data_IF_889008834928
#
_entry.id   IF_889008834928
#
_cell.length_a   1.000
_cell.length_b   1.000
_cell.length_c   1.000
_cell.angle_alpha   90.00
_cell.angle_beta   90.00
_cell.angle_gamma   90.00
#
_symmetry.space_group_name_H-M   'P 1'
#
loop_
_entity.id
_entity.type
_entity.pdbx_description
1 polymer ?
#
# COMPACT_ATOMS: atom_id res chain seq x y z
N UNK A 1 17.07 6.43 3.75
CA UNK A 1 16.23 7.56 3.20
C UNK A 1 17.57 8.97 3.98
N UNK A 2 17.29 8.90 5.32
CA UNK A 2 17.91 9.45 6.03
C UNK A 2 19.48 9.83 5.82
N UNK A 3 20.12 8.72 5.98
CA UNK A 3 21.44 9.15 5.30
C UNK A 3 21.61 9.73 3.90
N UNK A 4 21.04 9.32 3.05
CA UNK A 4 21.26 10.20 1.30
C UNK A 4 21.23 11.13 1.74
N UNK A 5 19.97 12.06 2.55
CA UNK A 5 19.46 13.39 2.24
C UNK A 5 20.71 13.69 3.34
N UNK A 6 21.34 13.27 4.53
CA UNK A 6 22.76 13.84 5.03
C UNK A 6 24.04 13.46 3.99
N UNK A 7 24.04 12.61 3.12
CA UNK A 7 24.77 12.49 2.12
C UNK A 7 25.06 14.18 0.75
N UNK A 8 23.34 14.51 0.69
CA UNK A 8 23.38 15.98 -0.02
C UNK A 8 22.88 17.45 0.45
N UNK A 9 23.36 17.08 1.94
CA UNK A 9 23.36 18.09 2.54
C UNK A 9 22.21 19.06 2.63
N UNK A 10 21.04 18.07 2.80
CA UNK A 10 19.53 18.26 3.06
C UNK A 10 19.01 17.99 4.75
N UNK A 11 19.25 19.23 5.32
CA UNK A 11 18.36 19.51 6.49
C UNK A 11 16.52 18.48 6.74
N UNK A 12 16.19 19.74 5.92
CA UNK A 12 14.86 19.41 6.16
C UNK A 12 14.09 19.22 5.32
N UNK A 13 13.11 18.49 5.45
CA UNK A 13 11.92 18.43 3.87
C UNK A 13 10.67 19.21 3.98
N UNK A 14 10.30 19.69 3.04
CA UNK A 14 9.56 20.84 3.20
C UNK A 14 7.68 19.85 3.16
N UNK A 15 8.05 18.56 2.41
CA UNK A 15 6.84 17.61 2.60
C UNK A 15 7.84 16.15 2.46
N UNK A 16 6.87 14.42 2.76
CA UNK A 16 7.30 13.17 2.63
C UNK A 16 5.60 13.05 2.37
N UNK A 17 5.51 12.65 1.33
CA UNK A 17 4.14 12.04 0.41
C UNK A 17 4.54 10.52 0.58
N UNK A 18 3.22 9.66 0.68
CA UNK A 18 3.51 8.19 0.53
C UNK A 18 1.97 7.70 0.34
N UNK A 19 1.58 6.58 -0.35
CA UNK A 19 0.49 6.17 -0.32
C UNK A 19 0.66 4.61 0.03
N UNK A 20 -0.07 3.81 0.98
CA UNK A 20 -0.10 2.16 1.49
C UNK A 20 1.05 2.23 1.96
N UNK A 21 2.20 1.68 2.33
CA UNK A 21 3.02 1.45 2.82
C UNK A 21 4.07 2.56 2.92
N UNK A 22 4.09 3.40 1.80
CA UNK A 22 4.54 4.93 1.75
C UNK A 22 4.05 5.80 2.56
N UNK A 23 3.18 5.40 3.02
CA UNK A 23 1.97 6.35 4.02
C UNK A 23 2.52 6.18 5.75
N UNK A 24 2.95 4.87 5.37
CA UNK A 24 3.52 4.11 7.04
C UNK A 24 4.44 4.82 6.79
N UNK A 25 5.74 4.41 6.06
CA UNK A 25 7.37 5.25 5.63
C UNK A 25 7.23 6.28 5.98
N UNK A 26 5.77 8.05 5.79
CA UNK A 26 5.81 9.22 5.76
C UNK A 26 5.39 9.05 7.24
N UNK A 27 4.37 8.30 7.74
CA UNK A 27 4.28 8.32 9.19
C UNK A 27 6.02 8.07 10.29
N UNK A 28 6.67 6.74 9.79
CA UNK A 28 7.91 6.57 10.17
C UNK A 28 8.52 7.97 10.23
N UNK A 29 8.82 8.73 9.26
CA UNK A 29 9.61 9.87 9.34
C UNK A 29 9.20 11.13 9.95
N UNK A 30 7.86 11.21 10.33
CA UNK A 30 7.23 12.02 11.07
C UNK A 30 7.48 11.74 12.68
N UNK A 31 7.86 10.57 13.06
CA UNK A 31 8.13 9.83 14.33
C UNK A 31 9.47 9.94 14.45
N UNK A 32 10.00 9.82 13.59
CA UNK A 32 11.98 9.25 14.02
C UNK A 32 12.70 10.49 13.54
N UNK A 33 12.41 11.42 13.26
CA UNK A 33 12.91 12.67 12.20
C UNK A 33 11.79 13.90 12.71
N UNK A 34 11.36 14.23 13.45
CA UNK A 34 10.60 15.35 13.89
C UNK A 34 10.95 16.84 13.25
N UNK A 35 11.91 16.96 13.65
CA UNK A 35 12.84 17.88 13.59
C UNK A 35 13.13 18.12 12.34
N UNK A 36 12.66 17.45 10.84
CA UNK A 36 13.52 17.47 10.36
C UNK A 36 12.44 17.19 9.11
N UNK A 37 10.87 17.18 9.05
CA UNK A 37 9.82 17.37 8.31
C UNK A 37 9.22 17.95 9.00
N UNK A 38 8.77 19.08 7.77
CA UNK A 38 7.27 20.13 7.75
C UNK A 38 5.91 19.67 7.67
N UNK A 39 5.84 18.79 6.65
CA UNK A 39 4.36 17.99 6.13
C UNK A 39 4.69 16.44 5.68
N UNK A 40 3.82 16.18 6.66
CA UNK A 40 3.87 14.31 6.27
C UNK A 40 2.02 14.27 5.20
N UNK A 41 2.27 13.60 4.54
CA UNK A 41 1.02 12.91 3.58
C UNK A 41 0.89 11.57 3.55
N UNK A 42 -0.08 10.90 3.93
CA UNK A 42 0.13 9.74 3.77
C UNK A 42 -1.51 9.53 2.97
N UNK A 43 -1.20 8.59 2.24
CA UNK A 43 -2.29 8.54 1.07
C UNK A 43 -3.13 7.12 1.83
N UNK A 44 -4.08 6.35 1.58
CA UNK A 44 -4.71 4.71 1.73
C UNK A 44 -3.66 4.36 2.42
N UNK A 45 -3.37 4.31 3.59
CA UNK A 45 -2.34 4.09 5.17
C UNK A 45 -2.93 3.70 6.02
N UNK A 46 -2.42 2.80 6.88
CA UNK A 46 -3.43 2.35 8.33
C UNK A 46 -2.20 2.51 9.47
N UNK A 47 -2.09 2.44 10.95
CA UNK A 47 -1.36 2.45 11.55
C UNK A 47 -0.44 1.48 11.90
N UNK A 48 -0.94 0.70 11.20
CA UNK A 48 -0.13 -0.77 11.31
C UNK A 48 -1.70 -1.95 10.48
N UNK A 49 -1.06 -3.37 10.33
CA UNK A 49 -1.63 -3.77 9.50
C UNK A 49 -2.76 -4.71 10.34
N UNK A 50 -4.09 -5.28 9.96
CA UNK A 50 -4.95 -6.36 10.74
C UNK A 50 -4.06 -7.08 10.41
N UNK A 51 -4.99 -7.77 11.52
CA UNK A 51 -4.68 -9.77 10.61
C UNK A 51 -5.18 -9.97 9.64
N UNK A 52 -6.11 -9.60 9.38
CA UNK A 52 -6.73 -10.51 7.74
C UNK A 52 -5.71 -9.97 6.10
N UNK A 53 -5.16 -8.25 6.86
CA UNK A 53 -3.78 -8.27 6.05
C UNK A 53 -2.58 -9.24 6.08
N UNK A 54 -1.81 -9.01 7.64
CA UNK A 54 -1.08 -10.55 7.76
C UNK A 54 -1.39 -11.82 7.19
N UNK A 55 -2.57 -12.24 7.16
CA UNK A 55 -3.37 -13.56 6.24
C UNK A 55 -2.63 -13.95 5.27
N UNK A 56 -2.89 -12.21 4.22
CA UNK A 56 -2.96 -12.08 3.19
C UNK A 56 -1.50 -12.05 2.81
N UNK A 57 -0.52 -11.46 3.56
CA UNK A 57 0.65 -11.83 3.04
C UNK A 57 1.06 -13.33 3.74
N UNK A 58 0.96 -13.47 4.71
CA UNK A 58 0.91 -14.84 4.64
C UNK A 58 1.15 -16.29 3.75
N UNK A 59 0.16 -16.06 3.16
CA UNK A 59 -0.55 -17.04 2.27
C UNK A 59 0.81 -16.52 0.78
N UNK A 60 0.68 -15.58 0.53
CA UNK A 60 1.58 -15.02 -0.17
C UNK A 60 3.12 -15.33 -0.34
N UNK A 61 3.81 -15.13 0.85
CA UNK A 61 5.22 -15.72 1.22
C UNK A 61 4.82 -17.31 1.49
N UNK A 62 3.79 -18.02 2.17
CA UNK A 62 4.16 -19.26 1.76
C UNK A 62 4.11 -20.13 0.64
N UNK A 63 3.10 -19.48 -0.52
CA UNK A 63 3.43 -19.67 -2.13
C UNK A 63 4.97 -19.39 -2.73
N UNK A 64 5.72 -18.14 -2.28
CA UNK A 64 7.07 -18.30 -2.35
C UNK A 64 8.12 -19.00 -1.97
N UNK A 65 7.27 -19.19 -0.73
CA UNK A 65 8.80 -20.19 0.00
C UNK A 65 8.19 -21.84 0.16
N UNK A 66 7.68 -22.10 -0.60
CA UNK A 66 7.11 -23.22 -1.12
C UNK A 66 7.53 -24.15 -2.58
N UNK A 67 7.61 -22.96 -3.42
CA UNK A 67 8.26 -22.99 -4.55
C UNK A 67 9.63 -24.11 -4.66
N UNK A 68 9.62 -24.87 -5.45
CA UNK A 68 10.91 -25.52 -5.52
C UNK A 68 12.06 -24.79 -6.29
N UNK A 69 11.89 -23.43 -6.74
CA UNK A 69 13.17 -23.21 -7.54
C UNK A 69 13.32 -22.13 -6.22
N UNK A 70 13.04 -21.86 -5.02
CA UNK A 70 13.41 -20.84 -4.05
C UNK A 70 14.43 -21.01 -3.06
N UNK A 71 14.93 -22.26 -3.39
CA UNK A 71 16.43 -23.01 -2.59
C UNK A 71 16.15 -21.75 -0.98
N UNK A 72 15.61 -22.08 -0.41
CA UNK A 72 15.83 -21.41 0.93
C UNK A 72 16.32 -20.01 1.03
N UNK A 73 15.88 -19.24 -0.07
CA UNK A 73 16.13 -18.04 -0.39
C UNK A 73 17.66 -17.86 -1.72
N UNK A 74 18.03 -18.79 -1.79
CA UNK A 74 19.37 -18.98 -2.37
C UNK A 74 19.47 -19.04 -3.69
N UNK A 75 18.28 -19.32 -4.27
CA UNK A 75 18.07 -19.41 -6.23
C UNK A 75 18.80 -18.63 -6.82
N UNK A 76 19.33 -17.17 -6.57
CA UNK A 76 20.24 -16.58 -7.51
C UNK A 76 21.59 -17.67 -7.52
N UNK A 77 22.19 -18.36 -6.61
CA UNK A 77 23.03 -19.10 -6.86
C UNK A 77 22.85 -20.72 -7.74
N UNK A 78 21.59 -20.97 -7.85
CA UNK A 78 21.00 -21.73 -8.32
C UNK A 78 20.55 -21.35 -10.26
N UNK A 79 21.20 -20.04 -10.49
CA UNK A 79 20.32 -18.98 -11.24
C UNK A 79 18.79 -19.41 -12.15
N UNK A 80 17.93 -19.61 -10.74
CA UNK A 80 16.53 -19.64 -11.34
C UNK A 80 16.05 -18.47 -10.45
N UNK A 81 14.12 -18.60 -10.47
CA UNK A 81 13.40 -17.40 -10.08
C UNK A 81 12.44 -18.73 -9.55
N UNK A 82 11.89 -18.21 -7.93
CA UNK A 82 10.85 -19.02 -7.77
C UNK A 82 9.28 -18.44 -8.52
N UNK A 83 9.33 -18.13 -9.36
CA UNK A 83 8.28 -17.61 -10.42
C UNK A 83 6.34 -18.05 -10.49
N UNK A 84 6.66 -19.22 -9.53
CA UNK A 84 5.19 -20.17 -9.49
C UNK A 84 4.87 -19.48 -8.39
N UNK A 85 5.23 -19.12 -7.34
CA UNK A 85 4.94 -18.59 -6.01
C UNK A 85 5.02 -16.99 -5.97
N UNK A 86 5.85 -16.49 -6.86
CA UNK A 86 6.04 -14.61 -7.31
C UNK A 86 4.14 -14.53 -7.78
N UNK A 87 4.19 -15.81 -8.84
CA UNK A 87 2.72 -15.36 -9.75
C UNK A 87 1.52 -15.60 -8.59
N UNK A 88 1.73 -16.64 -7.93
CA UNK A 88 0.59 -16.89 -6.76
C UNK A 88 0.37 -15.76 -5.67
N UNK A 89 1.46 -14.82 -5.59
CA UNK A 89 1.70 -14.00 -4.47
C UNK A 89 1.13 -12.64 -5.40
N UNK A 90 1.38 -12.49 -6.39
CA UNK A 90 0.96 -10.93 -6.85
C UNK A 90 -0.37 -11.72 -7.60
N UNK A 91 -0.90 -12.75 -7.67
CA UNK A 91 -2.54 -13.02 -7.59
C UNK A 91 -3.34 -12.56 -6.48
N UNK A 92 -3.09 -13.18 -5.45
CA UNK A 92 -3.70 -12.65 -4.12
C UNK A 92 -3.78 -10.95 -4.03
N UNK A 93 -2.08 -10.42 -4.44
CA UNK A 93 -2.21 -9.01 -4.20
C UNK A 93 -3.46 -8.48 -5.12
N UNK A 94 -3.82 -8.38 -6.34
CA UNK A 94 -4.15 -8.07 -7.49
C UNK A 94 -6.11 -8.21 -6.73
N UNK A 95 -6.58 -9.25 -6.14
CA UNK A 95 -7.62 -9.10 -5.14
C UNK A 95 -7.96 -8.64 -4.10
N UNK A 96 -6.93 -8.47 -3.59
CA UNK A 96 -6.89 -7.27 -2.60
C UNK A 96 -6.81 -5.85 -2.26
N UNK A 97 -6.35 -5.14 -4.03
CA UNK A 97 -6.21 -4.14 -4.48
C UNK A 97 -7.69 -3.60 -5.35
N UNK A 98 -8.02 -4.70 -5.21
CA UNK A 98 -9.78 -3.90 -6.08
C UNK A 98 -10.63 -3.67 -5.29
N UNK A 99 -11.73 -3.45 -5.34
CA UNK A 99 -13.20 -3.43 -4.97
C UNK A 99 -14.01 -4.51 -5.53
N UNK A 100 -14.76 -5.22 -4.32
CA UNK A 100 -15.49 -6.19 -5.49
C UNK A 100 -16.63 -5.56 -6.46
N UNK A 101 -16.92 -4.30 -6.87
CA UNK A 101 -17.58 -3.84 -7.52
C UNK A 101 -17.13 -3.28 -8.43
N UNK A 102 -15.98 -3.07 -8.89
CA UNK A 102 -14.88 -2.82 -10.05
C UNK A 102 -14.54 -3.94 -10.54
N UNK A 103 -14.77 -5.36 -9.67
CA UNK A 103 -13.81 -6.03 -9.59
C UNK A 103 -15.40 -7.20 -10.78
N UNK A 104 -16.52 -6.84 -10.16
CA UNK A 104 -17.72 -7.56 -10.68
C UNK A 104 -18.41 -6.54 -11.90
N UNK A 105 -18.42 -5.22 -12.03
CA UNK A 105 -18.03 -4.51 -13.35
C UNK A 105 -17.13 -5.09 -14.63
N UNK A 106 -16.01 -5.02 -14.06
CA UNK A 106 -14.84 -5.60 -15.34
C UNK A 106 -15.09 -7.02 -15.68
N UNK A 107 -15.59 -7.76 -14.96
CA UNK A 107 -15.48 -9.38 -15.11
C UNK A 107 -16.38 -10.13 -14.91
N UNK A 108 -17.34 -9.93 -14.13
CA UNK A 108 -18.35 -10.46 -13.79
C UNK A 108 -18.38 -11.98 -13.92
N UNK A 109 -19.30 -12.71 -14.25
CA UNK A 109 -19.09 -13.94 -14.24
C UNK A 109 -18.85 -15.10 -15.74
N UNK A 110 -18.03 -13.38 -17.05
CA UNK A 110 -18.06 -13.62 -18.43
C UNK A 110 -17.23 -14.88 -18.77
N UNK A 111 -17.24 -15.54 -19.11
CA UNK A 111 -16.46 -16.71 -19.98
C UNK A 111 -14.95 -16.11 -21.09
N UNK A 112 -14.06 -16.69 -20.81
CA UNK A 112 -12.96 -15.78 -21.83
C UNK A 112 -13.31 -16.49 -23.02
N UNK A 113 -13.89 -17.42 -23.67
CA UNK A 113 -14.30 -17.93 -24.90
C UNK A 113 -16.36 -17.96 -24.55
N UNK A 114 -16.89 -16.74 -25.33
CA UNK A 114 -18.11 -16.87 -25.31
C UNK A 114 -18.73 -18.05 -26.56
N UNK A 115 -17.98 -18.93 -26.80
CA UNK A 115 -18.30 -19.83 -27.80
C UNK A 115 -18.52 -20.90 -26.90
N UNK A 116 -17.32 -21.12 -25.70
CA UNK A 116 -18.05 -22.23 -24.84
C UNK A 116 -19.31 -22.72 -24.37
N UNK A 117 -20.10 -23.19 -25.09
CA UNK A 117 -21.18 -23.46 -24.71
C UNK A 117 -21.68 -24.20 -23.07
N UNK A 118 -20.78 -25.00 -22.72
CA UNK A 118 -20.45 -25.48 -21.12
C UNK A 118 -19.21 -25.81 -20.27
N UNK A 119 -19.21 -25.73 -19.07
CA UNK A 119 -18.09 -25.69 -18.05
C UNK A 119 -17.27 -27.20 -18.67
N UNK A 120 -15.68 -26.94 -18.40
CA UNK A 120 -15.12 -28.34 -19.34
C UNK A 120 -14.73 -28.87 -17.55
N UNK A 121 -14.83 -28.02 -16.46
CA UNK A 121 -14.38 -28.68 -15.54
C UNK A 121 -13.11 -28.86 -15.22
N UNK A 122 -12.16 -27.93 -16.16
CA UNK A 122 -10.57 -28.23 -15.99
C UNK A 122 -10.02 -27.48 -15.57
N UNK A 123 -8.89 -28.38 -14.57
CA UNK A 123 -7.95 -27.47 -13.77
C UNK A 123 -7.07 -27.02 -14.26
N UNK A 124 -6.81 -27.02 -16.05
CA UNK A 124 -5.53 -26.56 -16.63
C UNK A 124 -6.47 -25.33 -17.44
N UNK A 125 -7.39 -25.25 -18.20
CA UNK A 125 -7.89 -24.36 -18.75
C UNK A 125 -8.09 -23.19 -18.19
N UNK A 126 -8.30 -21.93 -18.83
CA UNK A 126 -9.08 -21.05 -18.12
C UNK A 126 -10.19 -20.49 -18.82
N UNK A 127 -11.11 -20.60 -18.17
CA UNK A 127 -12.61 -20.59 -18.24
C UNK A 127 -12.85 -19.01 -17.81
N UNK A 128 -12.95 -18.64 -17.13
CA UNK A 128 -13.68 -17.28 -16.86
C UNK A 128 -12.45 -16.47 -17.02
N UNK A 129 -12.55 -15.04 -17.32
CA UNK A 129 -11.92 -13.66 -18.15
C UNK A 129 -11.33 -13.46 -16.86
N UNK A 130 -11.33 -13.33 -15.29
CA UNK A 130 -10.74 -13.18 -13.97
C UNK A 130 -9.41 -13.96 -13.45
N UNK A 131 -9.79 -15.31 -14.64
CA UNK A 131 -8.98 -16.12 -14.22
C UNK A 131 -7.54 -16.09 -15.16
N UNK A 132 -8.22 -15.42 -16.47
CA UNK A 132 -7.06 -15.04 -17.36
C UNK A 132 -6.74 -13.51 -16.89
N UNK A 133 -7.09 -12.77 -16.67
CA UNK A 133 -6.39 -11.84 -15.66
C UNK A 133 -5.42 -12.25 -14.65
N UNK A 134 -5.55 -12.71 -13.71
CA UNK A 134 -5.23 -12.76 -12.55
C UNK A 134 -3.74 -13.40 -12.79
N UNK A 135 -3.79 -14.64 -14.08
CA UNK A 135 -2.75 -15.24 -14.15
C UNK A 135 -2.07 -14.07 -15.31
N UNK A 136 -2.41 -13.46 -16.09
CA UNK A 136 -1.79 -12.61 -16.77
C UNK A 136 -0.69 -11.41 -16.27
N UNK A 137 -1.36 -10.91 -14.64
CA UNK A 137 -0.41 -9.99 -13.55
C UNK A 137 0.33 -10.74 -13.15
N UNK A 138 0.42 -12.10 -12.56
CA UNK A 138 1.02 -13.23 -11.99
C UNK A 138 2.63 -13.23 -12.40
N UNK A 139 2.20 -13.75 -14.15
CA UNK A 139 3.08 -13.97 -14.80
C UNK A 139 3.97 -12.48 -14.99
N UNK A 140 3.51 -11.67 -15.72
CA UNK A 140 4.16 -9.97 -15.97
C UNK A 140 5.05 -9.56 -14.73
N UNK A 141 4.23 -9.69 -13.03
CA UNK A 141 4.85 -9.80 -12.17
C UNK A 141 6.31 -10.36 -11.65
N UNK A 142 6.06 -11.97 -11.95
CA UNK A 142 7.13 -12.90 -11.85
C UNK A 142 8.51 -12.76 -12.79
N UNK A 143 8.36 -11.96 -14.09
CA UNK A 143 9.34 -11.75 -14.90
C UNK A 143 10.34 -10.52 -14.11
N UNK A 144 9.98 -9.64 -12.85
CA UNK A 144 11.14 -8.53 -12.79
C UNK A 144 11.02 -8.11 -11.42
N UNK A 145 10.21 -9.06 -10.76
CA UNK A 145 10.10 -8.62 -9.19
C UNK A 145 10.78 -9.90 -8.29
N UNK A 146 11.91 -9.36 -7.03
CA UNK A 146 13.01 -10.53 -6.74
C UNK A 146 11.77 -10.99 -5.68
N UNK A 147 12.05 -12.25 -5.57
CA UNK A 147 11.34 -12.67 -4.19
C UNK A 147 11.61 -12.98 -3.07
N UNK A 148 12.90 -12.41 -2.49
CA UNK A 148 13.44 -11.76 -0.71
C UNK A 148 13.09 -9.95 -0.83
N UNK A 149 13.10 -9.55 -1.42
CA UNK A 149 12.09 -8.67 -1.68
C UNK A 149 11.23 -8.42 -1.24
N UNK A 150 10.19 -9.42 -1.91
CA UNK A 150 8.84 -9.72 -1.68
C UNK A 150 8.77 -10.07 0.26
N UNK A 151 9.46 -11.23 0.11
CA UNK A 151 9.46 -11.64 1.82
C UNK A 151 9.72 -10.23 2.99
N UNK A 152 10.64 -9.51 2.49
CA UNK A 152 11.46 -8.55 3.82
C UNK A 152 10.32 -7.30 3.71
N UNK A 153 9.66 -6.89 2.40
CA UNK A 153 8.47 -5.76 2.27
C UNK A 153 7.20 -6.12 2.75
N UNK A 154 6.96 -7.60 2.69
CA UNK A 154 5.89 -7.93 3.76
C UNK A 154 5.91 -8.14 5.05
N UNK A 155 7.03 -8.46 5.32
CA UNK A 155 7.42 -8.75 6.65
C UNK A 155 7.93 -7.01 7.26
N UNK A 156 8.32 -6.31 6.80
CA UNK A 156 8.30 -5.03 6.88
C UNK A 156 6.80 -4.16 7.15
N UNK A 157 6.10 -4.27 6.03
CA UNK A 157 4.41 -3.78 6.41
C UNK A 157 3.90 -4.74 7.75
N UNK A 158 4.16 -6.16 8.19
CA UNK A 158 3.61 -6.52 9.04
C UNK A 158 4.15 -6.40 10.61
N UNK A 159 5.15 -5.85 10.68
CA UNK A 159 5.82 -5.70 11.86
C UNK A 159 5.40 -3.53 11.84
N UNK A 160 5.55 -3.05 11.19
CA UNK A 160 5.43 -1.63 11.15
C UNK A 160 3.54 -1.40 12.46
N UNK A 161 3.98 -1.28 13.32
CA UNK A 161 3.05 -0.86 14.76
C UNK A 161 4.34 0.56 15.45
N UNK A 162 4.02 1.77 14.82
CA UNK A 162 4.63 2.54 16.01
C UNK A 162 3.88 2.73 17.62
N UNK A 163 2.51 2.51 17.72
CA UNK A 163 2.03 2.01 19.14
C UNK A 163 2.67 0.99 19.92
N UNK A 164 3.19 -0.22 18.95
CA UNK A 164 3.85 -1.50 20.11
C UNK A 164 4.65 -1.13 21.12
N UNK A 165 5.11 -0.15 21.12
CA UNK A 165 6.15 0.55 22.25
C UNK A 165 5.62 1.04 23.38
N UNK A 166 4.33 1.50 23.04
CA UNK A 166 3.27 2.54 24.10
C UNK A 166 2.38 1.40 24.46
N UNK A 167 2.60 -0.19 24.54
CA UNK A 167 1.53 -0.31 25.38
C UNK A 167 -0.10 -0.59 24.64
N UNK A 168 0.20 -0.30 22.68
CA UNK A 168 -0.93 -0.03 22.01
C UNK A 168 -1.59 1.08 22.06
N UNK A 169 -0.85 2.41 22.33
CA UNK A 169 -1.74 3.25 22.62
C UNK A 169 -1.11 4.26 21.16
N UNK A 170 -1.63 4.50 20.34
CA UNK A 170 -1.26 5.69 19.39
C UNK A 170 -0.92 7.12 19.40
N UNK A 171 -1.69 7.78 20.50
CA UNK A 171 -2.08 9.37 20.37
C UNK A 171 -0.46 9.15 21.47
N UNK A 172 0.15 8.67 23.07
CA UNK A 172 1.48 8.28 23.16
C UNK A 172 2.34 8.29 22.05
N UNK A 173 2.14 7.30 21.07
CA UNK A 173 3.32 7.11 20.14
C UNK A 173 3.44 8.41 18.96
N UNK A 174 2.11 9.18 18.66
CA UNK A 174 2.32 10.57 17.89
C UNK A 174 2.84 11.60 18.58
N UNK A 175 2.62 11.55 20.07
CA UNK A 175 2.98 12.41 20.52
C UNK A 175 4.16 13.54 20.10
N UNK A 176 5.29 12.95 19.48
CA UNK A 176 6.44 13.79 19.53
C UNK A 176 6.40 14.26 17.93
N UNK A 177 5.40 13.44 17.37
CA UNK A 177 5.19 14.23 16.08
C UNK A 177 4.72 15.77 15.67
N UNK A 178 5.77 16.15 14.84
CA UNK A 178 5.53 18.13 14.70
C UNK A 178 5.22 18.58 13.52
N UNK A 179 5.06 17.29 12.36
CA UNK A 179 4.49 17.79 11.29
C UNK A 179 3.46 18.57 11.10
N UNK A 180 2.48 19.26 9.75
CA UNK A 180 1.61 19.12 9.45
C UNK A 180 1.29 18.13 8.63
N UNK A 181 -0.23 17.64 8.82
CA UNK A 181 -0.72 16.45 8.83
C UNK A 181 -1.71 16.55 7.44
N UNK A 182 -1.52 15.90 6.21
CA UNK A 182 -2.89 15.35 5.30
C UNK A 182 -2.89 14.38 5.53
N UNK A 183 -3.84 13.67 5.76
CA UNK A 183 -4.76 12.02 5.54
C UNK A 183 -5.42 11.84 4.42
N UNK A 184 -5.17 11.12 3.56
CA UNK A 184 -6.01 10.86 2.30
C UNK A 184 -6.87 9.22 2.77
N UNK A 185 -8.13 8.76 2.40
CA UNK A 185 -8.61 7.24 2.47
C UNK A 185 -9.51 7.64 0.94
N UNK A 186 -9.95 6.08 0.85
CA UNK A 186 -10.53 6.01 -0.19
C UNK A 186 -12.18 4.97 0.24
N UNK A 187 -13.19 5.73 -0.49
CA UNK A 187 -14.30 4.67 0.68
C UNK A 187 -14.41 3.61 0.27
N UNK A 188 -14.17 2.73 -0.78
CA UNK A 188 -14.20 1.32 -0.74
C UNK A 188 -13.05 0.57 -0.58
N UNK A 189 -11.96 1.11 -0.35
CA UNK A 189 -10.75 0.85 0.18
C UNK A 189 -10.88 -0.24 1.48
N UNK A 190 -10.96 -1.58 1.09
CA UNK A 190 -11.01 -2.68 2.29
C UNK A 190 -10.06 -3.14 3.01
N UNK A 191 -8.63 -2.89 2.22
CA UNK A 191 -7.34 -3.32 2.41
C UNK A 191 -6.95 -2.09 3.61
N UNK A 192 -7.14 -1.14 3.34
CA UNK A 192 -6.83 -0.25 4.26
C UNK A 192 -8.18 0.50 4.26
N UNK A 193 -8.83 0.22 5.01
CA UNK A 193 -10.12 0.91 4.79
C UNK A 193 -10.14 2.75 5.83
N UNK A 194 -10.86 3.72 5.19
CA UNK A 194 -11.36 4.58 5.82
C UNK A 194 -11.01 4.52 7.32
N UNK A 195 -11.59 3.51 8.35
CA UNK A 195 -11.84 3.37 9.54
C UNK A 195 -9.87 3.63 10.31
N UNK A 196 -9.19 3.05 9.68
CA UNK A 196 -7.55 2.52 9.57
C UNK A 196 -7.20 4.16 9.42
N UNK A 197 -7.25 5.06 8.71
CA UNK A 197 -6.87 5.87 8.79
C UNK A 197 -7.49 7.25 9.52
N UNK A 198 -8.52 6.73 10.11
CA UNK A 198 -9.56 7.64 11.06
C UNK A 198 -8.10 7.22 12.63
N UNK A 199 -8.19 6.28 12.41
CA UNK A 199 -7.54 6.16 13.99
C UNK A 199 -6.17 6.93 14.09
N UNK A 200 -5.21 7.42 13.32
CA UNK A 200 -4.36 7.90 13.13
C UNK A 200 -5.03 9.75 13.17
N UNK A 201 -6.02 9.96 12.74
CA UNK A 201 -6.23 11.09 12.65
C UNK A 201 -6.87 11.88 13.93
N UNK A 202 -7.64 10.50 15.02
CA UNK A 202 -7.70 10.69 16.50
C UNK A 202 -6.72 10.99 17.20
N UNK A 203 -5.80 10.31 16.90
CA UNK A 203 -4.33 10.02 17.81
C UNK A 203 -3.55 11.35 17.29
N UNK A 204 -3.62 12.20 16.89
CA UNK A 204 -3.03 13.32 16.02
C UNK A 204 -4.09 14.63 16.70
N UNK A 205 -5.27 14.61 16.58
CA UNK A 205 -6.21 15.50 17.32
C UNK A 205 -6.12 15.34 18.45
N UNK A 206 -6.05 14.25 19.51
CA UNK A 206 -5.66 14.41 20.88
C UNK A 206 -4.26 14.75 20.87
N UNK A 207 -3.05 15.16 20.24
CA UNK A 207 -2.07 15.56 20.42
C UNK A 207 -2.04 17.18 19.77
N UNK A 208 -3.26 17.40 19.60
CA UNK A 208 -3.82 18.95 19.01
C UNK A 208 -2.48 18.99 18.04
N UNK A 209 -2.02 18.58 16.89
CA UNK A 209 -1.66 18.32 15.47
C UNK A 209 -2.15 18.92 14.80
N UNK A 210 -1.72 19.63 13.86
CA UNK A 210 -2.51 20.86 12.67
C UNK A 210 -2.84 19.37 11.83
N UNK A 211 -3.72 19.29 11.13
CA UNK A 211 -3.86 18.06 9.82
C UNK A 211 -5.16 18.31 9.53
N UNK A 212 -5.18 17.92 8.08
CA UNK A 212 -6.37 17.65 7.35
C UNK A 212 -6.44 16.24 7.26
N UNK A 213 -7.86 16.02 6.73
CA UNK A 213 -8.54 14.69 6.70
C UNK A 213 -9.54 14.89 5.18
N UNK A 214 -9.18 13.98 4.45
CA UNK A 214 -10.40 14.21 2.95
C UNK A 214 -10.48 12.41 3.25
N UNK A 215 -11.28 12.04 3.12
CA UNK A 215 -12.47 10.53 2.46
C UNK A 215 -12.91 10.96 0.88
N UNK A 216 -11.93 10.05 0.12
CA UNK A 216 -12.90 10.07 -1.22
C UNK A 216 -13.40 9.00 -1.46
N UNK A 217 -14.49 9.50 -2.07
CA UNK A 217 -15.62 9.11 -2.32
C UNK A 217 -15.23 7.78 -3.90
N UNK A 218 -14.37 7.02 -3.90
CA UNK A 218 -14.00 6.13 -5.17
C UNK A 218 -14.33 4.97 -5.02
N UNK A 219 -14.81 4.29 -7.02
CA UNK A 219 -14.77 3.08 -6.04
C UNK A 219 -13.62 1.72 -6.57
N UNK A 220 -12.93 2.38 -6.54
CA UNK A 220 -11.45 1.25 -7.44
C UNK A 220 -10.36 0.59 -6.01
N UNK A 221 -11.35 0.48 -4.76
CA UNK A 221 -10.67 -0.32 -3.81
C UNK A 221 -9.12 1.05 -3.42
N UNK A 222 -8.44 -0.52 -3.05
CA UNK A 222 -7.00 0.33 -2.98
C UNK A 222 -6.19 1.12 -3.93
N UNK A 223 -5.92 0.94 -5.01
CA UNK A 223 -5.91 1.04 -5.90
C UNK A 223 -5.81 2.61 -6.63
N UNK A 224 -7.67 3.09 -5.87
CA UNK A 224 -7.82 4.57 -5.99
C UNK A 224 -6.81 5.09 -5.98
N UNK A 225 -5.62 5.69 -5.24
CA UNK A 225 -4.79 6.32 -5.20
C UNK A 225 -3.44 6.44 -6.16
N UNK A 226 -3.91 5.23 -7.29
CA UNK A 226 -2.82 5.17 -8.15
C UNK A 226 -3.67 5.65 -9.30
N UNK A 227 -4.75 6.32 -9.14
CA UNK A 227 -5.55 6.61 -10.33
C UNK A 227 -5.71 8.20 -10.91
N UNK A 228 -6.26 9.28 -11.72
CA UNK A 228 -6.74 10.07 -11.44
C UNK A 228 -7.73 10.45 -11.64
N UNK A 229 -8.05 10.87 -10.34
CA UNK A 229 -9.49 10.71 -9.63
C UNK A 229 -9.38 12.16 -9.32
N UNK A 230 -9.85 13.45 -10.15
CA UNK A 230 -10.09 14.92 -9.87
C UNK A 230 -10.42 15.15 -8.39
N UNK A 231 -11.18 14.67 -7.83
CA UNK A 231 -11.19 15.07 -6.37
C UNK A 231 -10.25 15.00 -5.00
N UNK A 232 -9.50 13.61 -5.59
CA UNK A 232 -8.11 13.31 -4.80
C UNK A 232 -6.91 14.44 -5.08
N UNK A 233 -6.66 14.04 -6.69
CA UNK A 233 -5.68 15.30 -7.08
C UNK A 233 -6.05 16.33 -6.53
N UNK A 234 -7.23 17.20 -6.44
CA UNK A 234 -7.47 18.41 -5.89
C UNK A 234 -7.08 18.94 -4.63
N UNK A 235 -7.32 17.56 -3.62
CA UNK A 235 -7.06 17.81 -2.58
C UNK A 235 -4.97 17.94 -2.42
N UNK A 236 -4.78 16.59 -2.89
CA UNK A 236 -3.29 17.05 -2.94
C UNK A 236 -3.10 18.12 -3.61
N UNK A 237 -3.46 18.68 -4.59
CA UNK A 237 -3.08 20.21 -5.16
C UNK A 237 -3.06 21.08 -4.64
N UNK A 238 -4.23 21.44 -3.86
CA UNK A 238 -4.67 22.35 -3.01
C UNK A 238 -3.65 22.43 -1.46
N UNK A 239 -3.33 21.11 -0.82
CA UNK A 239 -2.63 21.16 0.38
C UNK A 239 -1.01 21.52 -0.20
N UNK A 240 -0.66 20.92 -1.27
CA UNK A 240 0.77 21.63 -1.90
C UNK A 240 1.24 23.14 -2.26
N UNK A 241 0.00 23.39 -2.77
CA UNK A 241 -0.48 24.97 -3.06
C UNK A 241 -0.28 25.59 -1.46
N UNK A 242 -0.71 25.23 -0.56
CA UNK A 242 -0.77 25.78 0.64
C UNK A 242 0.99 25.51 1.06
N UNK A 243 1.76 24.82 1.04
CA UNK A 243 2.97 24.27 1.32
C UNK A 243 3.69 25.13 0.53
N UNK A 244 3.23 25.22 -0.83
CA UNK A 244 4.05 26.58 -1.71
C UNK A 244 4.37 27.71 -0.57
N UNK A 245 3.11 28.55 -0.57
CA UNK A 245 2.72 30.19 -0.19
C UNK A 245 3.27 29.61 0.79
N UNK A 246 3.42 28.88 2.13
CA UNK A 246 4.15 28.74 3.51
C UNK A 246 5.73 29.10 3.41
N UNK A 247 6.30 28.56 2.22
CA UNK A 247 7.47 28.30 1.93
C UNK A 247 7.80 29.84 1.15
N UNK A 248 6.75 30.61 0.55
CA UNK A 248 7.08 31.93 -0.37
C UNK A 248 7.74 31.45 -1.38
N UNK A 249 7.54 29.92 -1.70
CA UNK A 249 7.39 29.76 -3.28
C UNK A 249 6.35 30.07 -4.35
N UNK A 250 5.33 30.23 -3.85
CA UNK A 250 4.17 30.46 -4.30
C UNK A 250 3.50 31.97 -3.83
N UNK A 251 3.16 32.72 -5.45
CA UNK A 251 2.15 33.79 -4.43
C UNK A 251 1.04 33.90 -3.66
#
# INVERSE_FOLDING_TARGET
QARLLDALGIRTLAAVMGGSLGGMQALGWALQYPERLRHAVLVASAPNLTAENIAFNEVARRAIVTDPDFHAGHFYAHGVLPKRGLRIARMIGHITYLSDDVMNEKFGRQLRDAAMGDYKYSTQEVEFQIESYLRYQGDKFADYFDANTYLLITRALDYFDPAKTYGGDLSLALARAQAKFLLVSFSTDWRFAPARSREIVRALLDNRRDLSYAEIDAPHGHDAFLLDDPRYLGVVRSYFDGIGREMELLP
#
